data_IF_419564992781
#
_entry.id   IF_419564992781
#
_cell.length_a   1.000
_cell.length_b   1.000
_cell.length_c   1.000
_cell.angle_alpha   90.00
_cell.angle_beta   90.00
_cell.angle_gamma   90.00
#
_symmetry.space_group_name_H-M   'P 1'
#
loop_
_entity.id
_entity.type
_entity.pdbx_description
1 polymer ?
#
# COMPACT_ATOMS: atom_id res chain seq x y z
N UNK A 1 33.19 -14.19 -39.58
CA UNK A 1 31.40 -13.56 -39.36
C UNK A 1 31.00 -15.18 -38.97
N UNK A 2 30.18 -15.05 -37.65
CA UNK A 2 29.81 -15.89 -36.59
C UNK A 2 28.94 -17.18 -37.92
N UNK A 3 29.29 -18.02 -37.12
CA UNK A 3 28.83 -19.38 -37.16
C UNK A 3 27.51 -19.96 -36.45
N UNK A 4 27.25 -19.12 -35.71
CA UNK A 4 26.24 -19.47 -34.91
C UNK A 4 24.71 -19.78 -35.42
N UNK A 5 25.05 -19.12 -36.72
CA UNK A 5 23.58 -19.20 -37.29
C UNK A 5 23.27 -19.60 -39.01
N UNK A 6 24.15 -20.95 -39.00
CA UNK A 6 24.22 -21.94 -39.67
C UNK A 6 23.45 -22.96 -39.62
N UNK A 7 23.45 -23.55 -37.93
CA UNK A 7 22.73 -24.52 -37.30
C UNK A 7 21.59 -24.54 -37.38
N UNK A 8 21.26 -25.20 -37.79
CA UNK A 8 19.10 -25.12 -37.23
C UNK A 8 19.18 -25.26 -35.87
N UNK A 9 19.89 -25.85 -35.23
CA UNK A 9 19.88 -26.59 -33.95
C UNK A 9 20.37 -25.30 -32.70
N UNK A 10 21.17 -24.49 -33.53
CA UNK A 10 21.70 -22.86 -32.69
C UNK A 10 20.38 -21.87 -32.80
N UNK A 11 19.76 -21.67 -34.00
CA UNK A 11 18.31 -21.20 -33.87
C UNK A 11 17.30 -21.44 -33.03
N UNK A 12 16.92 -23.42 -33.08
CA UNK A 12 16.16 -23.64 -31.96
C UNK A 12 16.31 -23.04 -30.45
N UNK A 13 17.76 -22.95 -29.92
CA UNK A 13 18.12 -22.76 -28.74
C UNK A 13 18.42 -21.20 -28.34
N UNK A 14 18.51 -20.31 -29.10
CA UNK A 14 18.37 -19.16 -29.17
C UNK A 14 16.52 -18.56 -28.76
N UNK A 15 15.83 -19.39 -29.77
CA UNK A 15 14.65 -19.17 -29.74
C UNK A 15 13.90 -19.85 -28.51
N UNK A 16 14.51 -20.99 -27.80
CA UNK A 16 14.50 -21.66 -26.29
C UNK A 16 14.59 -20.03 -24.92
N UNK A 17 15.87 -19.90 -25.57
CA UNK A 17 16.42 -18.73 -24.39
C UNK A 17 15.98 -17.16 -24.73
N UNK A 18 15.15 -17.54 -26.34
CA UNK A 18 14.32 -15.36 -26.10
C UNK A 18 12.86 -15.94 -25.17
N UNK A 19 12.28 -17.88 -25.30
CA UNK A 19 10.88 -17.80 -24.74
C UNK A 19 11.17 -17.92 -23.34
N UNK A 20 12.05 -18.39 -22.36
CA UNK A 20 12.46 -18.44 -21.40
C UNK A 20 12.77 -16.78 -21.23
N UNK A 21 13.69 -16.15 -21.67
CA UNK A 21 13.69 -14.71 -21.39
C UNK A 21 12.08 -13.70 -21.41
N UNK A 22 11.35 -13.94 -22.50
CA UNK A 22 10.13 -13.60 -22.51
C UNK A 22 9.34 -13.59 -21.44
N UNK A 23 9.26 -15.14 -21.07
CA UNK A 23 8.96 -15.71 -19.92
C UNK A 23 9.08 -15.12 -18.66
N UNK A 24 10.03 -15.20 -18.18
CA UNK A 24 10.66 -14.46 -17.02
C UNK A 24 10.14 -12.97 -17.12
N UNK A 25 10.53 -12.45 -18.05
CA UNK A 25 10.14 -11.10 -17.86
C UNK A 25 8.80 -10.71 -17.92
N UNK A 26 7.61 -11.59 -18.36
CA UNK A 26 6.09 -11.17 -18.30
C UNK A 26 6.21 -11.66 -16.49
N UNK A 27 6.56 -12.73 -16.35
CA UNK A 27 6.28 -13.25 -14.93
C UNK A 27 7.09 -11.89 -13.80
N UNK A 28 7.74 -11.12 -13.92
CA UNK A 28 8.60 -10.67 -13.39
C UNK A 28 7.55 -9.34 -13.69
N UNK A 29 6.95 -8.81 -14.25
CA UNK A 29 5.71 -7.78 -14.65
C UNK A 29 4.78 -8.03 -13.91
N UNK A 30 4.46 -9.29 -13.91
CA UNK A 30 2.90 -9.23 -13.25
C UNK A 30 3.01 -9.41 -11.76
N UNK A 31 4.06 -10.18 -11.39
CA UNK A 31 4.97 -9.85 -9.80
C UNK A 31 4.95 -8.73 -9.25
N UNK A 32 5.27 -7.65 -9.82
CA UNK A 32 6.10 -6.26 -9.92
C UNK A 32 4.02 -5.50 -9.35
N UNK A 33 3.09 -5.92 -10.41
CA UNK A 33 1.69 -5.16 -10.68
C UNK A 33 0.86 -5.95 -9.73
N UNK A 34 1.24 -7.42 -9.02
CA UNK A 34 0.58 -7.72 -8.13
C UNK A 34 0.84 -7.29 -6.37
N UNK A 35 1.97 -6.91 -6.56
CA UNK A 35 3.13 -6.46 -5.42
C UNK A 35 2.03 -4.43 -4.88
N UNK A 36 2.14 -3.78 -5.93
CA UNK A 36 1.77 -2.79 -5.93
C UNK A 36 -0.01 -2.85 -5.51
N UNK A 37 -0.61 -3.77 -6.33
CA UNK A 37 -2.29 -3.65 -5.65
C UNK A 37 -2.29 -4.51 -4.59
N UNK A 38 -1.32 -5.29 -3.80
CA UNK A 38 -1.45 -5.83 -2.30
C UNK A 38 -1.09 -4.74 -1.65
N UNK A 39 0.27 -3.52 -1.68
CA UNK A 39 0.40 -2.17 -1.22
C UNK A 39 -0.97 -1.61 -1.10
N UNK A 40 -1.33 -1.26 -2.61
CA UNK A 40 -2.77 -0.33 -2.13
C UNK A 40 -3.66 -0.76 -1.72
N UNK A 41 -4.49 -2.14 -1.26
CA UNK A 41 -5.06 -2.76 -0.14
C UNK A 41 -5.09 -2.68 0.71
N UNK A 42 -3.87 -2.91 1.42
CA UNK A 42 -2.84 -3.41 2.35
C UNK A 42 -3.04 -1.38 3.05
N UNK A 43 -2.35 -0.51 2.40
CA UNK A 43 -2.92 0.91 2.63
C UNK A 43 -4.52 1.16 2.98
N UNK A 44 -5.56 0.93 1.98
CA UNK A 44 -6.41 1.15 2.15
C UNK A 44 -7.60 0.54 3.74
N UNK A 45 -6.71 -0.91 3.92
CA UNK A 45 -6.91 -1.50 5.13
C UNK A 45 -6.93 -0.80 6.11
N UNK A 46 -5.28 -0.57 6.15
CA UNK A 46 -4.60 0.35 7.50
C UNK A 46 -5.34 1.44 7.72
N UNK A 47 -5.46 2.40 6.79
CA UNK A 47 -6.60 3.42 6.49
C UNK A 47 -8.25 3.33 7.52
N UNK A 48 -8.76 2.34 7.16
CA UNK A 48 -9.46 1.63 7.75
C UNK A 48 -9.71 1.65 9.01
N UNK A 49 -8.71 0.44 9.29
CA UNK A 49 -7.83 -0.09 10.79
C UNK A 49 -8.06 1.36 11.90
N UNK A 50 -7.18 2.30 11.44
CA UNK A 50 -6.97 3.92 11.83
C UNK A 50 -7.84 4.83 12.16
N UNK A 51 -9.27 4.39 11.39
CA UNK A 51 -10.47 5.25 11.60
C UNK A 51 -10.75 4.54 12.77
N UNK A 52 -11.01 3.24 13.21
CA UNK A 52 -12.01 2.64 13.60
C UNK A 52 -10.98 2.49 15.07
N UNK A 53 -9.28 2.84 14.94
CA UNK A 53 -8.77 2.69 16.35
C UNK A 53 -9.44 4.50 17.01
N UNK A 54 -9.90 5.36 16.16
CA UNK A 54 -9.91 6.81 16.65
C UNK A 54 -11.53 6.91 16.87
N UNK A 55 -12.23 5.85 16.51
CA UNK A 55 -13.69 5.70 17.33
C UNK A 55 -13.89 4.96 18.43
N UNK A 56 -12.40 4.01 18.60
CA UNK A 56 -12.51 2.99 19.63
C UNK A 56 -11.93 4.15 20.81
N UNK A 57 -11.04 4.98 20.59
CA UNK A 57 -10.52 5.95 21.73
C UNK A 57 -11.26 6.78 22.02
N UNK A 58 -11.76 7.35 21.46
CA UNK A 58 -13.08 8.56 21.53
C UNK A 58 -14.14 7.99 22.46
N UNK A 59 -14.61 6.51 21.92
CA UNK A 59 -15.69 5.47 22.88
C UNK A 59 -14.89 5.31 24.52
N UNK A 60 -13.62 4.65 24.71
CA UNK A 60 -12.80 4.96 25.63
C UNK A 60 -13.03 6.39 26.73
N UNK A 61 -12.57 7.40 25.69
CA UNK A 61 -12.99 8.67 26.51
C UNK A 61 -13.91 8.87 27.14
N UNK A 62 -15.07 8.58 26.31
CA UNK A 62 -16.22 9.02 26.68
C UNK A 62 -16.61 8.31 28.16
N UNK A 63 -16.06 7.11 27.87
CA UNK A 63 -16.19 6.08 29.18
C UNK A 63 -15.84 6.40 30.56
N UNK A 64 -14.31 6.88 30.40
CA UNK A 64 -13.39 7.15 31.25
C UNK A 64 -13.85 8.99 31.50
N UNK A 65 -14.23 9.88 30.75
CA UNK A 65 -15.24 11.32 30.91
C UNK A 65 -16.79 11.00 31.80
N UNK A 66 -17.00 10.02 31.25
CA UNK A 66 -18.75 9.69 32.55
C UNK A 66 -17.87 9.50 33.45
N UNK A 67 -17.18 8.31 33.90
CA UNK A 67 -16.56 7.61 35.03
C UNK A 67 -15.90 8.61 36.22
N UNK A 68 -15.34 9.62 35.91
CA UNK A 68 -14.34 10.71 36.55
C UNK A 68 -15.34 12.09 36.59
N UNK A 69 -16.06 12.19 36.61
CA UNK A 69 -17.57 12.72 36.75
C UNK A 69 -16.95 14.13 36.41
N UNK A 70 -16.47 14.72 35.50
CA UNK A 70 -15.82 15.80 34.82
C UNK A 70 -16.53 16.29 33.74
N UNK A 71 -17.32 17.32 33.72
CA UNK A 71 -18.12 18.27 32.98
C UNK A 71 -17.04 18.36 32.38
N UNK A 72 -16.48 18.30 30.80
CA UNK A 72 -16.24 18.54 29.71
C UNK A 72 -16.67 18.65 28.01
N UNK A 73 -17.86 19.53 27.54
CA UNK A 73 -17.06 20.68 27.02
C UNK A 73 -15.84 20.87 26.68
N UNK A 74 -16.24 20.47 25.06
CA UNK A 74 -15.32 21.88 24.09
C UNK A 74 -14.47 21.21 23.34
N UNK A 75 -14.80 19.89 22.76
CA UNK A 75 -14.05 18.75 21.67
C UNK A 75 -15.46 18.71 20.62
N UNK A 76 -15.56 19.11 19.52
CA UNK A 76 -16.45 18.77 18.57
C UNK A 76 -16.53 17.27 17.90
N UNK A 77 -17.92 16.24 18.19
CA UNK A 77 -17.70 14.92 18.34
C UNK A 77 -16.75 14.99 16.47
N UNK A 78 -15.90 13.66 16.32
CA UNK A 78 -15.47 13.44 15.19
C UNK A 78 -14.48 13.94 15.12
N UNK A 79 -13.56 15.17 15.64
CA UNK A 79 -12.40 15.72 15.38
C UNK A 79 -11.10 15.33 15.45
N UNK A 80 -11.08 14.25 16.48
CA UNK A 80 -9.68 13.61 16.42
C UNK A 80 -9.85 12.28 15.44
N UNK A 81 -10.81 11.91 15.07
CA UNK A 81 -11.13 10.80 14.12
C UNK A 81 -10.84 11.37 12.79
N UNK A 82 -11.42 12.59 12.26
CA UNK A 82 -10.98 13.50 11.13
C UNK A 82 -9.39 13.81 11.11
N UNK A 83 -8.43 14.16 12.07
CA UNK A 83 -7.53 14.90 12.36
C UNK A 83 -6.76 13.33 11.78
N UNK A 84 -6.82 12.22 12.21
CA UNK A 84 -6.11 10.59 11.88
C UNK A 84 -6.58 10.91 10.15
N UNK A 85 -7.55 10.85 9.85
CA UNK A 85 -7.96 10.82 8.39
C UNK A 85 -7.31 11.86 7.90
N UNK A 86 -6.95 13.23 8.47
CA UNK A 86 -6.43 14.23 7.49
C UNK A 86 -4.64 14.50 7.58
N UNK A 87 -4.74 13.32 8.42
CA UNK A 87 -2.98 12.90 8.43
C UNK A 87 -2.13 12.59 7.25
N UNK A 88 -3.08 11.66 6.52
CA UNK A 88 -2.22 11.17 5.10
C UNK A 88 -2.09 11.98 4.21
N UNK A 89 -3.01 12.94 3.64
CA UNK A 89 -2.75 14.31 3.39
C UNK A 89 -1.42 15.14 3.69
N UNK A 90 -0.93 15.26 4.59
CA UNK A 90 0.36 16.19 5.15
C UNK A 90 1.61 15.38 5.02
N UNK A 91 1.62 14.04 5.01
CA UNK A 91 2.61 13.08 4.90
C UNK A 91 3.07 12.77 3.62
N UNK A 92 2.18 12.39 2.59
CA UNK A 92 2.84 12.20 1.51
C UNK A 92 2.70 14.00 0.49
N UNK A 93 2.62 15.00 1.50
CA UNK A 93 3.12 16.37 0.47
C UNK A 93 4.88 16.18 1.19
N UNK A 94 5.02 15.76 2.53
CA UNK A 94 6.34 15.57 2.91
C UNK A 94 7.23 14.63 2.47
N UNK A 95 6.78 13.85 1.90
CA UNK A 95 7.80 12.96 1.26
C UNK A 95 7.90 13.41 -0.49
N UNK A 96 6.65 14.13 -1.27
CA UNK A 96 7.23 14.87 -2.37
C UNK A 96 8.25 15.84 -2.56
N UNK A 97 8.85 16.23 -1.20
CA UNK A 97 9.56 17.70 -1.03
C UNK A 97 10.85 17.71 -0.92
N UNK A 98 11.54 16.18 -0.51
CA UNK A 98 12.96 15.99 -0.13
C UNK A 98 13.59 15.36 -1.46
#
# INVERSE_FOLDING_TARGET
>A
MSSLLRSPTSILQLLNLAALGGMTYYFKQHHDYNLQEHEARMDELEGTLRGHIGLIEESLERLEGKAKGRLGADEPRGAKAEALYMARGRDEKKEEKK
#
